data_IF_043255704429
#
_entry.id   IF_043255704429
#
_cell.length_a   1.000
_cell.length_b   1.000
_cell.length_c   1.000
_cell.angle_alpha   90.00
_cell.angle_beta   90.00
_cell.angle_gamma   90.00
#
_symmetry.space_group_name_H-M   'P 1'
#
loop_
_entity.id
_entity.type
_entity.pdbx_description
1 polymer ?
#
# COMPACT_ATOMS: atom_id res chain seq x y z
N UNK A 1 5.25 -9.59 26.97
CA UNK A 1 5.36 -8.69 26.01
C UNK A 1 6.45 -9.00 25.14
N UNK A 2 7.08 -9.57 25.08
CA UNK A 2 8.80 -10.18 24.79
C UNK A 2 9.16 -10.49 23.15
N UNK A 3 8.13 -11.42 23.12
CA UNK A 3 7.73 -11.79 21.25
C UNK A 3 7.87 -11.55 20.32
N UNK A 4 7.37 -9.36 20.27
CA UNK A 4 7.72 -9.21 19.42
C UNK A 4 8.80 -8.14 19.08
N UNK A 5 9.65 -7.60 19.56
CA UNK A 5 10.87 -7.14 19.48
C UNK A 5 12.14 -7.87 18.67
N UNK A 6 12.05 -8.95 18.15
CA UNK A 6 13.06 -9.54 17.74
C UNK A 6 12.38 -9.94 15.94
N UNK A 7 11.86 -9.12 15.36
CA UNK A 7 11.03 -9.17 13.98
C UNK A 7 11.90 -8.73 13.44
N UNK A 8 12.51 -9.39 12.51
CA UNK A 8 13.69 -9.57 11.42
C UNK A 8 13.02 -8.62 10.40
N UNK A 9 13.70 -7.79 9.74
CA UNK A 9 13.97 -7.16 8.57
C UNK A 9 12.79 -7.66 7.83
N UNK A 10 12.95 -8.79 7.44
CA UNK A 10 12.10 -9.49 6.66
C UNK A 10 10.58 -9.82 7.07
N UNK A 11 10.23 -9.88 8.23
CA UNK A 11 9.13 -9.99 8.79
C UNK A 11 8.41 -8.51 8.88
N UNK A 12 8.88 -7.72 8.75
CA UNK A 12 9.00 -6.40 9.36
C UNK A 12 8.28 -5.81 7.65
N UNK A 13 9.16 -6.11 6.73
CA UNK A 13 8.88 -5.50 5.23
C UNK A 13 7.35 -6.65 4.88
N UNK A 14 7.41 -7.79 5.16
CA UNK A 14 5.66 -8.82 4.66
C UNK A 14 4.99 -8.39 5.27
N UNK A 15 5.15 -8.05 6.89
CA UNK A 15 4.01 -7.27 7.36
C UNK A 15 3.41 -5.70 6.55
N UNK A 16 4.61 -5.25 6.08
CA UNK A 16 4.11 -3.96 5.47
C UNK A 16 3.67 -4.35 4.00
N UNK A 17 4.14 -5.15 3.33
CA UNK A 17 3.63 -5.51 1.92
C UNK A 17 2.00 -6.13 2.17
N UNK A 18 1.80 -7.25 2.80
CA UNK A 18 0.50 -7.63 3.56
C UNK A 18 -0.44 -6.27 3.91
N UNK A 19 0.19 -5.45 4.70
CA UNK A 19 -0.87 -4.46 5.30
C UNK A 19 -1.33 -3.58 3.84
N UNK A 20 -0.26 -3.22 2.66
CA UNK A 20 -0.61 -2.63 1.60
C UNK A 20 -1.90 -3.43 0.94
N UNK A 21 -1.08 -4.18 0.42
CA UNK A 21 -2.22 -5.22 -0.31
C UNK A 21 -4.02 -5.17 0.69
N UNK A 22 -4.10 -4.90 1.75
CA UNK A 22 -5.46 -5.08 2.59
C UNK A 22 -5.42 -4.01 2.85
N UNK A 23 -4.76 -2.91 2.35
CA UNK A 23 -5.77 -1.79 2.36
C UNK A 23 -5.92 -1.21 1.13
N UNK A 24 -5.32 -1.69 0.37
CA UNK A 24 -5.58 -1.19 -1.50
C UNK A 24 -6.57 -2.14 -1.72
N UNK A 25 -6.61 -3.03 -1.30
CA UNK A 25 -8.24 -4.00 -1.26
C UNK A 25 -9.32 -3.44 -1.12
N UNK A 26 -9.82 -2.49 0.62
CA UNK A 26 -10.20 -2.39 1.19
C UNK A 26 -10.50 -0.62 0.13
N UNK A 27 -9.62 -0.32 -0.07
CA UNK A 27 -9.61 0.95 -1.08
C UNK A 27 -10.42 0.94 -2.18
N UNK A 28 -10.12 -0.11 -2.82
CA UNK A 28 -10.86 -0.74 -4.56
C UNK A 28 -12.08 -0.95 -4.26
N UNK A 29 -12.40 -1.57 -2.92
CA UNK A 29 -13.41 -1.96 -3.14
C UNK A 29 -14.95 -0.93 -2.56
N UNK A 30 -13.79 0.33 -1.59
CA UNK A 30 -14.86 1.47 -1.31
C UNK A 30 -14.97 2.48 -2.58
N UNK A 31 -14.12 2.85 -3.40
CA UNK A 31 -14.15 3.46 -4.35
C UNK A 31 -14.82 2.78 -5.79
N UNK A 32 -15.06 1.52 -5.65
CA UNK A 32 -15.87 0.58 -6.84
C UNK A 32 -17.02 0.94 -5.90
N UNK A 33 -17.52 0.79 -4.67
CA UNK A 33 -19.04 0.95 -4.07
C UNK A 33 -19.41 2.23 -4.47
N UNK A 34 -18.49 3.10 -4.14
CA UNK A 34 -19.07 4.69 -4.53
C UNK A 34 -19.43 5.14 -5.87
N UNK A 35 -19.07 3.98 -7.02
CA UNK A 35 -18.59 4.48 -8.61
C UNK A 35 -17.97 5.50 -8.67
N UNK A 36 -16.69 6.01 -7.92
CA UNK A 36 -15.68 6.75 -7.81
C UNK A 36 -14.86 6.62 -8.82
N UNK A 37 -14.24 5.18 -9.71
CA UNK A 37 -13.52 4.64 -10.34
C UNK A 37 -13.96 4.33 -11.87
N UNK A 38 -13.01 4.38 -12.93
CA UNK A 38 -14.27 3.94 -14.33
C UNK A 38 -14.39 2.50 -14.28
N UNK A 39 -15.18 2.00 -15.11
CA UNK A 39 -15.95 0.32 -14.82
C UNK A 39 -14.40 -0.31 -15.71
N UNK A 40 -13.40 0.25 -16.18
CA UNK A 40 -12.82 -0.45 -16.88
C UNK A 40 -11.33 -0.90 -15.98
N UNK A 41 -11.41 0.05 -14.95
CA UNK A 41 -10.53 0.24 -13.39
C UNK A 41 -10.39 -1.50 -12.76
N UNK A 42 -9.22 -1.97 -12.93
CA UNK A 42 -9.16 -3.28 -12.21
C UNK A 42 -8.52 -2.85 -10.65
N UNK A 43 -8.65 -4.02 -9.90
CA UNK A 43 -7.57 -3.59 -8.10
C UNK A 43 -6.06 -3.18 -8.90
N UNK A 44 -5.44 -3.57 -9.67
CA UNK A 44 -4.53 -3.86 -9.97
C UNK A 44 -4.08 -1.98 -10.43
N UNK A 45 -4.96 -1.38 -10.81
CA UNK A 45 -4.64 -0.02 -11.38
C UNK A 45 -4.90 0.70 -9.67
N UNK A 46 -5.81 0.54 -8.67
CA UNK A 46 -5.64 0.96 -7.16
C UNK A 46 -4.44 0.53 -6.48
N UNK A 47 -3.96 -0.61 -6.87
CA UNK A 47 -2.61 -1.16 -6.24
C UNK A 47 -1.25 -0.32 -6.63
N UNK A 48 -1.33 -0.30 -8.54
CA UNK A 48 -0.30 0.50 -9.02
C UNK A 48 -0.56 1.48 -8.51
N UNK A 49 -1.38 2.90 -8.03
CA UNK A 49 -0.68 3.91 -7.96
C UNK A 49 -0.85 4.14 -6.38
N UNK A 50 -0.84 2.54 -5.08
CA UNK A 50 -0.66 2.95 -4.18
C UNK A 50 0.95 2.51 -3.93
N UNK A 51 1.38 2.12 -4.89
CA UNK A 51 2.76 1.51 -5.09
C UNK A 51 3.80 3.17 -5.35
N UNK A 52 3.29 3.39 -6.40
CA UNK A 52 3.58 5.02 -6.79
C UNK A 52 3.72 6.38 -5.78
N UNK A 53 2.44 6.02 -5.29
CA UNK A 53 2.67 7.29 -3.41
C UNK A 53 4.27 6.45 -3.10
N UNK A 54 3.96 5.38 -2.36
CA UNK A 54 5.34 4.99 -2.05
C UNK A 54 6.46 5.28 -2.62
N UNK A 55 6.36 5.06 -3.91
CA UNK A 55 7.95 5.40 -4.54
C UNK A 55 8.15 7.24 -4.59
N UNK A 56 7.04 7.65 -4.86
CA UNK A 56 7.24 9.48 -4.77
C UNK A 56 7.44 9.33 -3.47
N UNK A 57 6.97 9.04 -2.34
CA UNK A 57 7.41 9.32 -1.02
C UNK A 57 8.54 9.01 -0.65
N UNK A 58 9.43 8.31 -0.79
CA UNK A 58 10.59 8.28 -0.94
C UNK A 58 11.66 8.81 -1.71
N UNK A 59 11.27 8.97 -2.87
CA UNK A 59 12.11 10.11 -3.44
C UNK A 59 12.24 11.50 -2.70
N UNK A 60 10.93 12.43 -2.57
CA UNK A 60 10.56 13.12 -2.15
C UNK A 60 11.37 13.40 -0.75
N UNK A 61 11.64 12.03 -0.30
CA UNK A 61 12.55 12.04 1.48
C UNK A 61 14.01 12.39 1.19
N UNK A 62 14.27 11.63 -0.29
CA UNK A 62 15.24 11.77 -0.39
C UNK A 62 15.96 13.52 -1.02
N UNK A 63 15.36 14.41 -1.35
CA UNK A 63 15.32 15.33 -2.41
C UNK A 63 15.07 16.71 -0.73
N UNK A 64 14.14 16.27 0.12
CA UNK A 64 14.17 17.19 1.15
C UNK A 64 15.14 16.59 2.33
N UNK A 65 16.05 15.87 1.98
CA UNK A 65 16.87 15.26 3.48
C UNK A 65 18.23 15.78 2.88
#
# INVERSE_FOLDING_TARGET
MHFFDKKSKSVKLLAYLLMLVIFSGILYFVLSFFEKIPSSWNYLHVLGIAIGIIFISRILKRILS
#
